data_IF_612196817071
#
_entry.id   IF_612196817071
#
_cell.length_a   1.000
_cell.length_b   1.000
_cell.length_c   1.000
_cell.angle_alpha   90.00
_cell.angle_beta   90.00
_cell.angle_gamma   90.00
#
_symmetry.space_group_name_H-M   'P 1'
#
loop_
_entity.id
_entity.type
_entity.pdbx_description
1 polymer ?
#
# COMPACT_ATOMS: atom_id res chain seq x y z
N UNK A 1 17.96 6.92 -2.10
CA UNK A 1 17.52 6.12 -0.35
C UNK A 1 16.13 5.58 -0.61
N UNK A 2 15.48 6.84 0.07
CA UNK A 2 13.67 6.44 -0.46
C UNK A 2 13.23 5.37 -0.85
N UNK A 3 12.95 5.35 -2.10
CA UNK A 3 12.47 4.64 -2.63
C UNK A 3 13.07 3.05 -2.22
N UNK A 4 14.03 2.53 -2.26
CA UNK A 4 14.56 1.47 -1.82
C UNK A 4 14.12 1.39 -0.24
N UNK A 5 14.08 2.53 0.77
CA UNK A 5 13.32 2.20 2.02
C UNK A 5 11.89 1.78 2.11
N UNK A 6 10.65 2.37 0.96
CA UNK A 6 9.97 2.16 0.73
C UNK A 6 9.23 0.60 0.45
N UNK A 7 10.20 0.18 -0.41
CA UNK A 7 10.02 -1.04 -1.71
C UNK A 7 10.53 -2.65 -0.19
N UNK A 8 11.90 -1.93 0.97
CA UNK A 8 11.87 -2.58 1.79
C UNK A 8 10.81 -2.91 2.99
N UNK A 9 10.29 -1.88 2.94
CA UNK A 9 8.78 -1.69 4.15
C UNK A 9 7.92 -2.80 3.42
N UNK A 10 7.87 -2.63 2.13
CA UNK A 10 6.34 -3.08 1.17
C UNK A 10 6.76 -4.81 1.12
N UNK A 11 8.17 -5.33 0.97
CA UNK A 11 8.01 -6.94 1.30
C UNK A 11 7.73 -7.19 2.58
N UNK A 12 7.73 -6.57 3.79
CA UNK A 12 7.95 -6.44 5.15
C UNK A 12 6.20 -6.69 5.42
N UNK A 13 5.48 -5.94 4.49
CA UNK A 13 4.32 -6.18 4.99
C UNK A 13 3.42 -7.01 4.03
N UNK A 14 4.52 -7.48 2.57
CA UNK A 14 3.75 -8.55 1.93
C UNK A 14 4.07 -9.64 2.24
N UNK A 15 5.38 -10.09 3.46
CA UNK A 15 5.77 -11.56 4.34
C UNK A 15 4.27 -12.00 5.37
N UNK A 16 4.31 -10.54 5.95
CA UNK A 16 3.14 -10.70 6.75
C UNK A 16 1.67 -11.11 6.42
N UNK A 17 1.53 -10.37 5.00
CA UNK A 17 0.41 -10.46 4.36
C UNK A 17 0.00 -11.63 4.29
N UNK A 18 0.99 -12.89 3.54
CA UNK A 18 0.92 -13.96 2.93
C UNK A 18 0.42 -14.83 3.84
N UNK A 19 1.14 -14.68 5.66
CA UNK A 19 1.32 -15.48 6.42
C UNK A 19 -0.34 -15.29 7.30
N UNK A 20 -1.23 -13.80 6.74
CA UNK A 20 -1.94 -13.99 7.68
C UNK A 20 -3.49 -14.61 6.35
N UNK A 21 -4.23 -15.56 7.25
CA UNK A 21 -5.47 -16.43 7.23
C UNK A 21 -6.21 -15.75 6.85
N UNK A 22 -6.64 -14.17 7.03
CA UNK A 22 -7.57 -13.32 6.48
C UNK A 22 -7.29 -12.70 4.81
N UNK A 23 -7.56 -13.48 3.95
CA UNK A 23 -7.35 -13.37 2.50
C UNK A 23 -8.70 -12.34 1.63
N UNK A 24 -8.82 -10.55 1.75
CA UNK A 24 -9.27 -10.14 1.21
C UNK A 24 -9.32 -8.80 0.60
N UNK A 25 -8.34 -8.22 1.00
CA UNK A 25 -7.66 -7.16 0.56
C UNK A 25 -7.60 -7.05 -0.77
N UNK A 26 -7.66 -6.13 -1.25
CA UNK A 26 -6.49 -5.63 -2.50
C UNK A 26 -5.23 -6.21 -2.98
N UNK A 27 -4.38 -6.12 -1.58
CA UNK A 27 -2.94 -6.40 -1.55
C UNK A 27 -3.34 -8.37 -2.15
N UNK A 28 -4.06 -8.60 -1.12
CA UNK A 28 -4.17 -10.04 -1.38
C UNK A 28 -4.59 -10.54 -2.74
N UNK A 29 -5.17 -9.44 -3.14
CA UNK A 29 -5.65 -10.08 -4.85
C UNK A 29 -4.48 -10.00 -5.81
N UNK A 30 -3.85 -8.73 -5.17
CA UNK A 30 -2.55 -8.86 -6.11
C UNK A 30 -1.08 -9.71 -5.92
N UNK A 31 -1.84 -10.31 -4.80
CA UNK A 31 -0.38 -11.39 -5.03
C UNK A 31 -0.82 -12.63 -5.23
N UNK A 32 -2.17 -13.09 -5.61
CA UNK A 32 -2.66 -14.01 -6.45
C UNK A 32 -2.38 -13.98 -7.60
N UNK A 33 -2.60 -13.10 -8.25
CA UNK A 33 -2.21 -12.60 -9.24
C UNK A 33 -0.57 -12.69 -10.09
N UNK A 34 -0.02 -11.45 -9.20
CA UNK A 34 1.56 -11.23 -9.88
C UNK A 34 2.38 -11.43 -8.64
N UNK A 35 3.61 -11.62 -9.14
CA UNK A 35 4.75 -11.73 -7.87
C UNK A 35 5.06 -11.14 -7.21
N UNK A 36 5.63 -11.32 -6.02
CA UNK A 36 5.33 -10.99 -4.65
C UNK A 36 6.18 -9.49 -5.05
N UNK A 37 7.17 -9.15 -5.51
CA UNK A 37 8.38 -8.44 -5.90
C UNK A 37 7.56 -7.34 -6.69
N UNK A 38 6.68 -7.45 -7.57
CA UNK A 38 5.82 -6.55 -8.48
C UNK A 38 4.58 -6.03 -7.21
N UNK A 39 3.92 -7.31 -6.45
CA UNK A 39 3.28 -6.79 -5.26
C UNK A 39 4.14 -5.49 -4.63
N UNK A 40 5.03 -5.71 -4.08
CA UNK A 40 6.01 -4.62 -3.28
C UNK A 40 6.38 -3.55 -4.03
N UNK A 41 6.38 -3.60 -5.08
CA UNK A 41 6.48 -2.09 -5.73
C UNK A 41 4.81 -1.31 -6.21
N UNK A 42 4.26 -2.15 -6.21
CA UNK A 42 2.76 -1.42 -6.40
C UNK A 42 2.21 -0.80 -5.12
N UNK A 43 3.09 -1.84 -3.75
CA UNK A 43 2.02 -1.10 -2.42
C UNK A 43 3.18 -0.47 -1.77
N UNK A 44 4.67 -0.37 -2.21
CA UNK A 44 5.37 0.88 -2.46
C UNK A 44 4.71 2.27 -2.81
N UNK A 45 4.42 2.23 -4.40
CA UNK A 45 3.86 3.45 -5.32
C UNK A 45 2.33 3.89 -4.32
N UNK A 46 1.34 2.81 -4.31
CA UNK A 46 0.46 3.34 -3.41
C UNK A 46 0.71 4.36 -2.27
N UNK A 47 1.18 3.55 -0.94
CA UNK A 47 1.99 4.48 0.11
C UNK A 47 2.65 6.03 -0.64
N UNK A 48 3.97 5.89 -1.23
CA UNK A 48 4.49 6.97 -2.12
C UNK A 48 3.27 8.28 -2.50
N UNK A 49 2.17 7.55 -2.78
CA UNK A 49 0.85 8.48 -3.64
C UNK A 49 -0.24 8.87 -1.84
N UNK A 50 -0.16 8.18 -1.17
CA UNK A 50 -0.44 8.77 0.07
C UNK A 50 0.19 9.57 1.02
N UNK A 51 0.96 9.55 0.67
CA UNK A 51 2.37 10.71 1.63
C UNK A 51 2.38 11.65 0.68
N UNK A 52 2.37 11.76 -0.75
CA UNK A 52 2.48 12.71 -1.46
C UNK A 52 1.27 13.50 -1.12
N UNK A 53 0.15 13.42 -1.44
CA UNK A 53 -1.44 13.58 -1.43
C UNK A 53 -1.67 14.11 0.32
N UNK A 54 -0.95 13.93 1.43
CA UNK A 54 -1.10 14.27 2.76
C UNK A 54 0.17 15.33 2.82
N UNK A 55 1.47 14.96 2.56
CA UNK A 55 1.98 16.42 2.12
C UNK A 55 1.48 17.49 1.65
N UNK A 56 1.43 17.41 0.62
CA UNK A 56 0.97 18.49 -0.28
C UNK A 56 -0.72 19.29 -0.33
N UNK A 57 -1.62 18.53 0.53
CA UNK A 57 -3.03 19.36 1.17
C UNK A 57 -2.47 19.58 3.18
N UNK A 58 -1.03 19.82 3.30
CA UNK A 58 -0.58 19.71 4.56
C UNK A 58 -1.66 18.72 5.79
N UNK A 59 -2.07 17.59 5.72
CA UNK A 59 -3.02 16.65 6.24
C UNK A 59 -2.39 16.31 7.23
N UNK A 60 -2.94 15.26 8.30
CA UNK A 60 -2.28 14.26 9.00
C UNK A 60 -3.01 12.85 8.08
N UNK A 61 -2.19 11.38 8.89
CA UNK A 61 -2.98 10.56 8.20
C UNK A 61 -4.03 9.79 9.54
N UNK A 62 -5.13 9.63 8.39
CA UNK A 62 -6.02 9.22 9.22
C UNK A 62 -6.19 7.35 8.79
N UNK A 63 -5.95 6.68 9.34
CA UNK A 63 -6.51 5.24 8.92
C UNK A 63 -8.05 4.69 8.12
N UNK A 64 -9.02 5.91 8.76
CA UNK A 64 -10.28 5.93 8.55
C UNK A 64 -10.64 6.20 7.00
N UNK A 65 -9.34 6.94 6.54
CA UNK A 65 -9.54 7.60 5.57
C UNK A 65 -9.80 6.91 3.90
N UNK A 66 -10.96 6.54 4.65
CA UNK A 66 -11.73 5.88 2.91
C UNK A 66 -11.70 6.64 1.71
N UNK A 67 -11.03 6.66 0.67
CA UNK A 67 -11.42 8.40 0.20
C UNK A 67 -12.75 7.89 -0.28
N UNK A 68 -13.16 8.95 0.10
CA UNK A 68 -14.80 9.20 -0.28
C UNK A 68 -14.28 9.51 -1.81
N UNK A 69 -14.50 8.27 -2.56
CA UNK A 69 -15.10 7.75 -3.56
C UNK A 69 -16.37 9.23 -4.34
N UNK A 70 -16.04 10.06 -4.49
CA UNK A 70 -17.21 11.56 -4.55
C UNK A 70 -18.02 10.77 -5.56
N UNK A 71 -19.27 10.55 -4.38
CA UNK A 71 -20.19 10.31 -5.61
C UNK A 71 -20.20 11.40 -6.46
N UNK A 72 -20.36 10.84 -8.04
CA UNK A 72 -21.07 11.58 -9.14
C UNK A 72 -22.71 11.25 -9.05
#
# INVERSE_FOLDING_TARGET
YLRTLLIHGARSVIFRAQQKVAKGGWLHKLLERRNPNVAAVALANKNARIVWALLANNREFRADDTPAIAAV
#
